data_IF_296535562370
#
_entry.id   IF_296535562370
#
_cell.length_a   1.000
_cell.length_b   1.000
_cell.length_c   1.000
_cell.angle_alpha   90.00
_cell.angle_beta   90.00
_cell.angle_gamma   90.00
#
_symmetry.space_group_name_H-M   'P 1'
#
loop_
_entity.id
_entity.type
_entity.pdbx_description
1 polymer ?
#
# COMPACT_ATOMS: atom_id res chain seq x y z
N UNK A 1 8.64 7.75 14.64
CA UNK A 1 8.24 6.18 13.62
C UNK A 1 7.40 7.15 13.36
N UNK A 2 7.34 7.15 11.53
CA UNK A 2 6.75 7.85 10.48
C UNK A 2 6.13 6.66 10.02
N UNK A 3 5.01 7.14 9.70
CA UNK A 3 4.06 6.33 8.83
C UNK A 3 3.23 7.31 7.79
N UNK A 4 3.34 6.64 6.47
CA UNK A 4 2.83 6.72 5.44
C UNK A 4 1.63 6.69 5.26
N UNK A 5 0.53 7.25 5.07
CA UNK A 5 -0.72 7.08 4.68
C UNK A 5 -0.97 7.18 3.06
N UNK A 6 -1.40 6.11 2.16
CA UNK A 6 -1.58 6.87 0.56
C UNK A 6 -3.07 5.57 0.78
N UNK A 7 -3.99 6.96 0.21
CA UNK A 7 -5.14 6.62 -0.56
C UNK A 7 -5.52 6.44 -1.78
N UNK A 8 -5.96 5.56 -2.74
CA UNK A 8 -5.92 5.87 -4.60
C UNK A 8 -6.88 5.31 -4.96
N UNK A 9 -8.09 5.32 -4.05
CA UNK A 9 -9.61 4.91 -4.86
C UNK A 9 -10.44 6.29 -4.97
N UNK A 10 -11.11 6.65 -6.38
CA UNK A 10 -11.59 7.29 -6.82
C UNK A 10 -13.18 7.63 -6.20
N UNK A 11 -13.36 6.68 -5.25
CA UNK A 11 -15.11 6.41 -4.81
C UNK A 11 -15.39 7.20 -3.52
N UNK A 12 -14.03 8.05 -2.81
CA UNK A 12 -14.39 9.01 -1.92
C UNK A 12 -14.76 8.00 -0.98
N UNK A 13 -15.72 9.08 0.43
CA UNK A 13 -16.32 8.64 1.08
C UNK A 13 -17.15 6.62 1.01
N UNK A 14 -17.24 6.73 -0.17
CA UNK A 14 -17.91 5.01 -0.71
C UNK A 14 -16.72 3.96 -0.69
N UNK A 15 -15.66 4.67 -0.70
CA UNK A 15 -14.57 2.95 -1.26
C UNK A 15 -14.41 2.72 0.64
N UNK A 16 -14.33 1.20 0.32
CA UNK A 16 -13.66 0.53 0.94
C UNK A 16 -12.30 0.43 1.53
N UNK A 17 -11.82 0.59 0.23
CA UNK A 17 -10.13 0.41 0.74
C UNK A 17 -10.15 1.63 1.43
N UNK A 18 -10.70 2.43 1.58
CA UNK A 18 -10.87 4.14 2.04
C UNK A 18 -10.70 3.59 3.52
N UNK A 19 -11.76 3.12 3.84
CA UNK A 19 -12.37 2.40 5.38
C UNK A 19 -11.26 2.07 5.84
N UNK A 20 -10.95 1.03 5.28
CA UNK A 20 -9.97 -0.07 5.81
C UNK A 20 -8.60 0.56 5.96
N UNK A 21 -7.71 1.49 5.08
CA UNK A 21 -6.83 1.85 5.30
C UNK A 21 -6.79 2.88 6.39
N UNK A 22 -7.67 3.89 6.78
CA UNK A 22 -8.02 4.38 8.07
C UNK A 22 -8.04 3.78 9.16
N UNK A 23 -8.48 2.66 9.48
CA UNK A 23 -8.64 1.60 9.86
C UNK A 23 -7.52 1.19 10.78
N UNK A 24 -6.80 0.86 9.38
CA UNK A 24 -4.94 0.26 9.93
C UNK A 24 -4.49 1.46 10.75
N UNK A 25 -4.66 2.82 10.16
CA UNK A 25 -3.49 4.07 10.32
C UNK A 25 -4.60 4.43 12.00
N UNK A 26 -5.82 4.25 12.22
CA UNK A 26 -5.95 4.29 13.74
C UNK A 26 -5.44 3.47 14.53
N UNK A 27 -5.41 1.62 14.06
CA UNK A 27 -4.84 1.09 14.64
C UNK A 27 -3.68 0.93 15.08
N UNK A 28 -2.50 1.38 14.25
CA UNK A 28 -1.10 1.30 14.52
C UNK A 28 -1.06 2.56 15.29
N UNK A 29 -2.08 4.09 15.33
CA UNK A 29 -1.67 5.22 15.51
C UNK A 29 -2.10 4.78 17.72
N UNK A 30 -3.07 4.02 17.53
CA UNK A 30 -3.50 3.28 19.09
C UNK A 30 -2.08 2.39 20.02
N UNK A 31 -1.22 1.86 18.99
CA UNK A 31 -0.11 0.72 19.23
C UNK A 31 0.82 1.64 19.75
N UNK A 32 0.96 2.76 18.79
CA UNK A 32 2.24 3.53 18.51
C UNK A 32 1.95 5.08 18.73
N UNK A 33 1.11 5.57 19.85
CA UNK A 33 1.45 7.18 20.58
C UNK A 33 2.62 7.95 20.25
N UNK A 34 2.30 8.81 19.61
CA UNK A 34 3.47 9.70 19.08
C UNK A 34 3.93 9.56 17.22
N UNK A 35 3.30 8.69 17.00
CA UNK A 35 3.75 8.15 15.31
C UNK A 35 3.09 9.43 14.75
N UNK A 36 4.33 10.09 13.94
CA UNK A 36 4.11 11.17 12.73
C UNK A 36 3.57 10.44 11.69
N UNK A 37 1.99 11.05 11.11
CA UNK A 37 1.49 10.12 10.30
C UNK A 37 1.56 11.71 8.83
N UNK A 38 1.92 10.96 7.57
CA UNK A 38 1.94 11.41 6.60
C UNK A 38 0.54 10.73 5.79
N UNK A 39 -0.33 11.33 5.68
CA UNK A 39 -1.35 11.22 4.38
C UNK A 39 -0.97 12.19 3.17
N UNK A 40 -1.30 10.61 2.31
CA UNK A 40 -1.58 11.58 0.86
C UNK A 40 -2.50 10.67 -0.22
N UNK A 41 -3.21 11.34 -0.61
CA UNK A 41 -4.47 11.09 -1.34
C UNK A 41 -4.03 11.77 -2.62
N UNK A 42 -4.16 10.42 -3.48
CA UNK A 42 -3.99 10.15 -5.06
C UNK A 42 -4.71 10.48 -5.79
N UNK A 43 -6.31 10.34 -5.47
CA UNK A 43 -7.57 11.21 -5.99
C UNK A 43 -7.38 12.47 -6.00
N UNK A 44 -6.97 13.02 -4.29
CA UNK A 44 -7.59 14.86 -4.38
C UNK A 44 -6.47 15.57 -4.65
N UNK A 45 -4.90 14.71 -4.71
CA UNK A 45 -3.72 15.86 -5.56
C UNK A 45 -3.04 14.56 -6.31
N UNK A 46 -3.66 14.33 -7.43
CA UNK A 46 -2.88 13.74 -8.27
C UNK A 46 -1.28 13.90 -8.59
N UNK A 47 -0.50 12.47 -8.73
CA UNK A 47 0.71 12.12 -9.15
C UNK A 47 0.98 12.31 -10.78
N UNK A 48 1.58 13.09 -11.53
CA UNK A 48 1.35 13.35 -12.88
C UNK A 48 1.93 11.85 -13.49
N UNK A 49 1.79 11.44 -14.41
CA UNK A 49 2.42 10.24 -14.93
C UNK A 49 3.34 10.81 -15.48
N UNK A 50 4.53 9.52 -15.35
CA UNK A 50 5.92 9.60 -15.85
C UNK A 50 5.79 10.22 -16.95
N UNK A 51 6.78 11.58 -17.45
CA UNK A 51 7.46 11.60 -18.92
C UNK A 51 8.79 11.93 -19.10
N UNK A 52 9.18 12.16 -19.88
CA UNK A 52 10.52 12.47 -19.67
C UNK A 52 11.07 13.28 -19.22
N UNK A 53 10.78 14.48 -18.78
CA UNK A 53 11.64 15.65 -17.92
C UNK A 53 11.28 15.19 -16.56
N UNK A 54 9.91 14.70 -16.36
CA UNK A 54 9.68 14.19 -15.07
C UNK A 54 10.37 13.48 -14.27
N UNK A 55 10.73 12.23 -15.34
CA UNK A 55 12.34 11.31 -15.33
C UNK A 55 13.26 11.85 -14.82
N UNK A 56 13.68 12.57 -15.40
CA UNK A 56 15.19 13.82 -14.94
C UNK A 56 15.06 14.08 -13.78
N UNK A 57 13.91 14.80 -13.66
CA UNK A 57 13.95 15.44 -12.31
C UNK A 57 13.30 14.76 -10.91
N UNK A 58 12.75 12.84 -11.26
CA UNK A 58 12.63 12.35 -10.12
C UNK A 58 13.87 11.78 -9.49
N UNK A 59 14.94 11.44 -10.72
CA UNK A 59 16.44 11.31 -10.27
C UNK A 59 16.73 12.20 -9.55
N UNK A 60 16.27 13.17 -9.24
CA UNK A 60 17.38 14.05 -8.62
C UNK A 60 16.55 14.28 -7.07
N UNK A 61 15.52 13.92 -7.05
CA UNK A 61 15.02 14.00 -5.48
C UNK A 61 13.45 14.31 -5.73
N UNK A 62 12.52 14.10 -5.02
CA UNK A 62 11.39 14.36 -5.51
C UNK A 62 10.32 14.24 -3.65
N UNK A 63 9.25 15.33 -3.37
CA UNK A 63 8.98 15.13 -2.10
C UNK A 63 8.33 14.02 -1.63
N UNK A 64 7.57 13.36 -2.65
CA UNK A 64 7.12 11.84 -3.00
C UNK A 64 7.92 11.16 -2.85
N UNK A 65 9.15 11.12 -3.18
CA UNK A 65 10.22 9.98 -2.61
C UNK A 65 10.58 10.20 -1.07
N UNK A 66 11.21 11.46 -0.83
CA UNK A 66 11.54 11.80 0.80
C UNK A 66 10.19 11.70 1.50
N UNK A 67 9.37 11.70 1.52
CA UNK A 67 8.18 11.10 2.04
C UNK A 67 8.17 9.91 2.18
N UNK A 68 8.26 9.09 1.02
CA UNK A 68 8.84 7.49 0.98
C UNK A 68 9.90 6.91 2.07
N UNK A 69 11.44 7.77 1.76
CA UNK A 69 12.01 6.94 2.40
C UNK A 69 11.99 7.31 3.56
N UNK A 70 11.80 8.42 4.45
CA UNK A 70 11.36 8.54 6.10
C UNK A 70 10.23 8.14 6.06
N UNK A 71 9.52 7.61 6.05
CA UNK A 71 8.58 6.56 6.24
C UNK A 71 9.36 5.11 6.77
N UNK A 72 8.84 4.79 8.45
CA UNK A 72 8.82 3.48 8.82
C UNK A 72 7.78 2.47 8.26
N UNK A 73 6.69 2.86 8.75
CA UNK A 73 5.89 1.91 7.80
C UNK A 73 4.58 2.86 6.68
N UNK A 74 4.33 2.26 5.61
CA UNK A 74 3.58 2.59 4.86
C UNK A 74 1.98 1.97 4.69
N UNK A 75 1.20 2.60 4.81
CA UNK A 75 -0.33 1.99 4.58
C UNK A 75 -0.93 2.00 3.22
N UNK A 76 -0.96 1.43 2.22
CA UNK A 76 -1.61 1.69 1.31
C UNK A 76 -3.23 0.91 0.80
N UNK A 77 -4.33 2.23 1.00
CA UNK A 77 -5.40 1.88 0.62
C UNK A 77 -5.74 1.74 -1.04
N UNK A 78 -5.88 0.45 -1.46
CA UNK A 78 -6.33 -0.01 -2.79
C UNK A 78 -7.06 -0.80 -3.31
N UNK A 79 -8.21 0.00 -3.85
CA UNK A 79 -9.19 -1.13 -4.70
C UNK A 79 -8.64 -2.08 -6.00
N UNK A 80 -9.34 -2.54 -6.45
CA UNK A 80 -8.66 -3.84 -7.34
C UNK A 80 -9.38 -3.00 -8.71
N UNK A 81 -8.85 -2.02 -9.66
CA UNK A 81 -9.66 -1.63 -10.68
C UNK A 81 -9.22 -2.23 -12.11
N UNK A 82 -9.93 -3.10 -12.95
CA UNK A 82 -9.88 -3.78 -13.88
C UNK A 82 -8.55 -4.60 -13.81
N UNK A 83 -8.75 -5.77 -12.10
CA UNK A 83 -7.76 -6.57 -12.32
C UNK A 83 -6.51 -6.49 -11.67
N UNK A 84 -6.48 -4.62 -11.82
CA UNK A 84 -5.01 -4.01 -11.23
C UNK A 84 -5.30 -2.74 -9.99
N UNK A 85 -4.09 -2.07 -9.91
CA UNK A 85 -3.62 -1.37 -8.90
C UNK A 85 -4.52 0.07 -9.99
N UNK A 86 -5.34 1.39 -9.27
CA UNK A 86 -5.61 2.08 -9.48
C UNK A 86 -4.03 3.17 -10.27
N UNK A 87 -4.52 3.83 -11.21
CA UNK A 87 -3.22 4.07 -12.19
C UNK A 87 -2.43 5.32 -11.66
N UNK A 88 -3.70 5.97 -10.10
CA UNK A 88 -3.03 7.22 -9.42
C UNK A 88 -2.04 6.51 -8.97
N UNK A 89 -1.72 5.05 -8.40
CA UNK A 89 -1.39 4.37 -7.38
C UNK A 89 0.26 4.39 -8.07
N UNK A 90 -0.04 3.81 -9.72
CA UNK A 90 0.79 3.44 -10.84
C UNK A 90 1.73 4.63 -10.70
N UNK A 91 1.27 5.74 -10.65
CA UNK A 91 2.02 7.17 -10.94
C UNK A 91 3.14 7.33 -9.45
N UNK A 92 2.35 7.10 -8.15
CA UNK A 92 3.23 6.96 -6.73
C UNK A 92 4.28 5.83 -6.94
N UNK A 93 4.12 4.69 -7.31
CA UNK A 93 5.08 3.55 -7.56
C UNK A 93 6.34 4.28 -8.69
N UNK A 94 6.20 4.88 -9.78
CA UNK A 94 6.99 5.44 -10.63
C UNK A 94 7.87 6.32 -9.95
N UNK A 95 7.26 7.10 -8.74
CA UNK A 95 8.17 7.84 -8.26
C UNK A 95 8.91 7.54 -6.82
N UNK A 96 9.07 6.43 -6.73
CA UNK A 96 9.67 6.12 -5.54
C UNK A 96 10.45 4.56 -5.84
N UNK A 97 10.24 4.49 -7.46
CA UNK A 97 10.96 3.45 -7.84
C UNK A 97 12.42 3.76 -8.38
N UNK A 98 13.51 4.27 -7.44
CA UNK A 98 14.59 4.72 -7.93
C UNK A 98 15.62 4.21 -7.98
N UNK A 99 16.54 4.29 -9.26
CA UNK A 99 17.67 3.83 -8.83
C UNK A 99 19.06 4.59 -8.40
N UNK A 100 19.92 3.71 -7.26
CA UNK A 100 20.66 4.47 -6.49
C UNK A 100 19.95 5.00 -4.82
N UNK A 101 18.84 5.34 -5.38
CA UNK A 101 17.92 5.69 -4.24
C UNK A 101 17.37 4.18 -3.01
N UNK A 102 16.17 3.61 -3.77
CA UNK A 102 15.53 2.83 -3.55
C UNK A 102 15.89 1.17 -3.82
N UNK A 103 16.37 1.25 -4.92
CA UNK A 103 17.15 -0.27 -5.89
C UNK A 103 18.61 0.07 -6.07
N UNK A 104 19.48 -0.16 -6.31
CA UNK A 104 20.84 -0.45 -6.60
C UNK A 104 20.95 -1.64 -7.54
N UNK A 105 22.05 -1.58 -8.72
CA UNK A 105 22.45 -2.86 -9.22
C UNK A 105 23.85 -2.88 -8.97
N UNK A 106 24.10 -4.42 -8.46
CA UNK A 106 24.71 -5.11 -8.37
C UNK A 106 25.77 -6.05 -9.65
N UNK A 107 26.85 -6.25 -9.63
CA UNK A 107 27.43 -8.16 -9.98
C UNK A 107 26.21 -9.10 -10.11
N UNK A 108 25.93 -9.00 -8.70
CA UNK A 108 24.81 -10.18 -8.66
C UNK A 108 23.33 -9.97 -9.32
N UNK A 109 22.76 -8.42 -9.47
CA UNK A 109 21.62 -7.92 -10.19
C UNK A 109 20.97 -7.26 -9.18
N UNK A 110 19.79 -6.94 -9.31
CA UNK A 110 19.47 -6.02 -8.89
C UNK A 110 19.18 -5.97 -7.30
N UNK A 111 19.53 -4.94 -6.24
CA UNK A 111 19.01 -5.44 -4.69
C UNK A 111 18.41 -4.06 -4.40
N UNK A 112 17.22 -4.19 -3.82
CA UNK A 112 16.37 -3.67 -2.66
C UNK A 112 17.25 -2.57 -1.92
N UNK A 113 17.05 -1.74 -1.27
CA UNK A 113 17.71 -0.64 -0.20
C UNK A 113 16.30 -0.27 0.73
N UNK A 114 14.91 -1.03 0.45
CA UNK A 114 14.31 -0.36 1.54
C UNK A 114 13.40 -1.92 2.57
N UNK A 115 14.35 -2.57 2.63
CA UNK A 115 14.08 -3.87 3.67
C UNK A 115 14.05 -3.57 5.09
N UNK A 116 14.25 -2.38 5.31
CA UNK A 116 13.75 -1.99 6.84
C UNK A 116 12.00 -1.37 7.25
N UNK A 117 11.58 -1.34 5.73
CA UNK A 117 10.31 -0.70 6.14
C UNK A 117 9.10 -1.71 6.04
N UNK A 118 7.97 -1.29 7.16
CA UNK A 118 7.15 -2.35 6.77
C UNK A 118 5.83 -1.91 5.93
N UNK A 119 5.11 -2.81 5.05
CA UNK A 119 3.99 -2.17 4.36
C UNK A 119 2.81 -3.16 5.19
N UNK A 120 1.78 -2.40 4.96
CA UNK A 120 0.10 -3.03 5.07
C UNK A 120 -0.42 -2.40 4.05
N UNK A 121 -1.11 -3.32 2.87
CA UNK A 121 -2.05 -3.29 2.03
C UNK A 121 -3.33 -3.33 2.15
N UNK A 122 -4.50 -2.43 2.54
CA UNK A 122 -5.88 -2.39 2.57
C UNK A 122 -6.30 -2.25 0.82
N UNK A 123 -6.68 -3.64 0.52
CA UNK A 123 -7.06 -4.25 -0.57
C UNK A 123 -8.64 -4.95 -0.49
N UNK A 124 -9.03 -3.75 -1.32
CA UNK A 124 -10.62 -4.10 -1.73
C UNK A 124 -10.93 -4.51 -3.32
N UNK A 125 -11.76 -5.37 -3.15
CA UNK A 125 -12.20 -6.18 -4.61
C UNK A 125 -13.37 -6.36 -4.76
N UNK A 126 -14.06 -6.11 -5.62
CA UNK A 126 -15.63 -6.63 -6.78
C UNK A 126 -15.54 -8.13 -6.22
N UNK A 127 -14.50 -8.44 -6.79
CA UNK A 127 -15.24 -10.06 -6.95
C UNK A 127 -13.93 -11.31 -5.95
N UNK A 128 -13.98 -12.46 -6.14
CA UNK A 128 -12.97 -13.14 -5.30
C UNK A 128 -11.96 -13.82 -6.24
N UNK A 129 -10.90 -13.09 -5.56
CA UNK A 129 -9.48 -13.41 -5.91
C UNK A 129 -8.42 -13.59 -5.37
N UNK A 130 -8.80 -14.23 -4.05
CA UNK A 130 -7.78 -14.58 -3.04
C UNK A 130 -6.69 -16.14 -3.49
N UNK A 131 -6.07 -16.56 -3.20
CA UNK A 131 -5.90 -18.13 -3.43
C UNK A 131 -6.66 -19.15 -3.25
N UNK A 132 -6.96 -20.18 -4.42
CA UNK A 132 -8.36 -21.07 -4.30
C UNK A 132 -9.18 -20.73 -4.65
N UNK A 133 -9.53 -19.35 -5.10
CA UNK A 133 -10.68 -18.30 -5.85
C UNK A 133 -10.76 -19.07 -7.37
N UNK A 134 -12.15 -18.37 -7.93
CA UNK A 134 -12.27 -19.02 -9.18
C UNK A 134 -11.37 -18.23 -10.01
N UNK A 135 -11.26 -17.26 -9.96
CA UNK A 135 -10.42 -15.72 -10.64
C UNK A 135 -9.26 -15.29 -9.60
N UNK A 136 -8.19 -15.96 -9.06
CA UNK A 136 -7.10 -16.32 -8.82
C UNK A 136 -6.18 -15.33 -9.88
N UNK A 137 -6.08 -16.10 -10.79
CA UNK A 137 -5.47 -15.59 -11.81
C UNK A 137 -5.74 -14.59 -12.75
N UNK A 138 -6.47 -13.56 -12.18
CA UNK A 138 -6.69 -12.44 -12.69
C UNK A 138 -6.34 -11.39 -11.58
N UNK A 139 -5.90 -11.70 -10.55
CA UNK A 139 -5.14 -11.24 -9.41
C UNK A 139 -3.73 -10.57 -9.89
N UNK A 140 -4.11 -9.27 -10.73
CA UNK A 140 -2.37 -8.71 -11.15
C UNK A 140 -2.66 -7.69 -9.85
N UNK A 141 -3.54 -7.24 -8.73
CA UNK A 141 -3.09 -5.99 -8.17
C UNK A 141 -2.02 -6.15 -6.91
N UNK A 142 -2.13 -7.73 -6.50
CA UNK A 142 -1.29 -8.14 -4.95
C UNK A 142 -0.35 -8.71 -5.74
N UNK A 143 -0.71 -9.41 -6.41
CA UNK A 143 0.93 -9.87 -7.30
C UNK A 143 2.13 -8.71 -7.95
N UNK A 144 1.08 -8.03 -8.29
CA UNK A 144 2.10 -6.42 -9.00
C UNK A 144 2.88 -6.05 -7.81
N UNK A 145 1.96 -5.66 -6.71
CA UNK A 145 2.23 -4.57 -5.56
C UNK A 145 3.17 -5.85 -4.46
N UNK A 146 3.43 -7.25 -4.63
CA UNK A 146 4.19 -7.59 -3.87
C UNK A 146 5.42 -7.96 -4.80
N UNK A 147 5.76 -7.72 -5.97
CA UNK A 147 6.67 -7.57 -7.04
C UNK A 147 7.35 -6.61 -6.88
N UNK A 148 6.66 -5.57 -7.20
CA UNK A 148 7.15 -4.31 -7.12
C UNK A 148 7.82 -3.66 -5.42
N UNK A 149 7.15 -4.02 -4.38
CA UNK A 149 7.96 -3.40 -3.25
C UNK A 149 8.79 -4.37 -3.10
N UNK A 150 8.87 -5.96 -3.66
CA UNK A 150 10.32 -6.83 -3.54
C UNK A 150 11.10 -6.11 -4.16
N UNK A 151 11.01 -5.84 -5.23
CA UNK A 151 12.45 -5.77 -6.14
C UNK A 151 12.79 -3.83 -5.47
N UNK A 152 12.30 -2.91 -4.64
CA UNK A 152 12.74 -2.21 -3.64
C UNK A 152 13.72 -2.85 -2.46
N UNK A 153 12.80 -4.29 -1.99
CA UNK A 153 13.64 -4.68 -0.64
C UNK A 153 12.87 -5.14 0.12
N UNK A 154 11.59 -4.98 -0.11
CA UNK A 154 10.59 -4.93 1.24
C UNK A 154 9.41 -6.16 1.15
N UNK A 155 9.99 -7.32 2.42
CA UNK A 155 9.31 -7.69 2.08
C UNK A 155 8.50 -8.69 3.26
N UNK A 156 8.31 -7.80 4.10
CA UNK A 156 7.14 -7.52 5.26
C UNK A 156 6.08 -6.90 4.65
N UNK A 157 4.98 -7.17 4.36
CA UNK A 157 4.29 -7.13 3.58
C UNK A 157 2.58 -7.76 3.80
N UNK A 158 2.31 -7.38 4.56
CA UNK A 158 0.84 -7.95 5.11
C UNK A 158 -0.39 -7.46 4.35
N UNK A 159 -1.22 -8.08 4.00
CA UNK A 159 -2.61 -7.58 2.86
C UNK A 159 -3.55 -7.46 3.69
N UNK A 160 -4.72 -7.02 4.03
CA UNK A 160 -5.92 -7.01 4.72
C UNK A 160 -6.90 -7.31 3.03
N UNK A 161 -7.88 -7.76 3.18
CA UNK A 161 -8.63 -8.11 1.99
C UNK A 161 -10.00 -7.62 2.15
N UNK A 162 -11.14 -6.78 1.44
CA UNK A 162 -12.29 -7.09 1.72
C UNK A 162 -12.71 -7.43 0.56
N UNK A 163 -13.15 -8.75 -0.46
CA UNK A 163 -13.44 -9.12 -1.54
C UNK A 163 -14.99 -9.57 -1.87
N UNK A 164 -15.51 -9.43 -2.75
CA UNK A 164 -16.78 -9.50 -3.13
C UNK A 164 -17.63 -8.54 -2.84
N UNK A 165 -16.46 -7.14 -2.64
CA UNK A 165 -17.50 -5.96 -2.49
C UNK A 165 -18.75 -5.86 -3.47
N UNK A 166 -18.87 -6.03 -4.55
CA UNK A 166 -19.89 -5.86 -5.66
C UNK A 166 -21.06 -7.22 -5.47
N UNK A 167 -20.56 -8.13 -4.75
CA UNK A 167 -21.71 -9.48 -4.73
C UNK A 167 -23.08 -8.72 -4.28
N UNK A 168 -23.14 -8.00 -3.78
CA UNK A 168 -24.27 -7.23 -3.13
C UNK A 168 -24.33 -6.88 -1.52
N UNK A 169 -25.19 -6.12 -0.63
CA UNK A 169 -24.87 -5.52 0.57
C UNK A 169 -24.07 -6.38 1.21
N UNK A 170 -25.16 -7.36 1.51
CA UNK A 170 -24.85 -8.36 2.81
C UNK A 170 -23.24 -8.79 2.82
N UNK A 171 -22.75 -9.23 1.75
CA UNK A 171 -21.47 -9.65 0.79
C UNK A 171 -20.56 -8.56 1.45
N UNK A 172 -20.77 -7.68 0.57
CA UNK A 172 -19.70 -6.24 1.02
C UNK A 172 -19.91 -6.20 3.01
N UNK A 173 -20.87 -6.08 3.54
CA UNK A 173 -20.71 -5.75 5.24
C UNK A 173 -20.32 -6.89 5.78
N UNK A 174 -20.29 -8.56 5.19
CA UNK A 174 -19.94 -9.91 5.69
C UNK A 174 -18.00 -9.56 5.27
N UNK A 175 -17.80 -9.03 4.49
CA UNK A 175 -16.50 -8.83 3.83
C UNK A 175 -15.49 -7.59 4.46
N UNK A 176 -16.38 -6.48 4.97
CA UNK A 176 -15.74 -5.26 5.58
C UNK A 176 -15.59 -5.76 7.36
N UNK A 177 -16.70 -6.36 7.62
CA UNK A 177 -16.62 -7.25 9.08
C UNK A 177 -15.27 -8.13 9.37
N UNK A 178 -15.10 -8.73 8.34
CA UNK A 178 -13.93 -9.97 8.69
C UNK A 178 -12.32 -8.96 8.37
N UNK A 179 -12.54 -8.63 6.88
CA UNK A 179 -11.18 -7.43 7.09
C UNK A 179 -11.00 -6.69 8.15
N UNK A 180 -12.22 -5.60 8.51
CA UNK A 180 -11.63 -5.05 9.82
C UNK A 180 -10.91 -5.79 11.19
N UNK A 181 -11.68 -6.86 11.64
CA UNK A 181 -11.23 -7.73 12.55
C UNK A 181 -9.70 -8.27 12.16
N UNK A 182 -9.77 -8.53 11.46
CA UNK A 182 -8.10 -8.78 11.13
C UNK A 182 -6.98 -7.79 11.40
N UNK A 183 -7.30 -6.45 11.29
CA UNK A 183 -6.41 -5.32 11.10
C UNK A 183 -5.36 -5.14 12.95
N UNK A 184 -6.20 -5.59 13.83
CA UNK A 184 -5.10 -5.94 15.01
C UNK A 184 -4.25 -7.17 14.88
N UNK A 185 -4.88 -7.78 14.15
CA UNK A 185 -3.15 -8.89 14.13
C UNK A 185 -2.42 -8.70 13.29
N UNK A 186 -2.82 -7.44 12.02
CA UNK A 186 -1.52 -7.21 11.50
C UNK A 186 -0.91 -6.32 11.78
N UNK A 187 -1.15 -5.54 13.44
CA UNK A 187 -0.72 -4.51 13.84
C UNK A 187 -0.23 -5.03 14.88
N UNK A 188 -0.52 -5.92 15.64
CA UNK A 188 0.16 -6.65 16.58
C UNK A 188 1.67 -6.63 16.96
N UNK A 189 2.62 -6.92 15.52
CA UNK A 189 3.86 -7.37 14.96
C UNK A 189 4.44 -5.43 15.61
N UNK A 190 3.72 -4.36 15.17
CA UNK A 190 4.34 -3.08 15.67
C UNK A 190 4.44 -2.48 17.15
N UNK A 191 4.02 -3.45 18.21
CA UNK A 191 3.86 -3.27 19.71
C UNK A 191 5.80 -3.43 20.13
N UNK A 192 6.38 -2.62 20.47
CA UNK A 192 7.79 -2.77 21.03
C UNK A 192 7.43 -3.91 22.16
N UNK A 193 8.43 -5.11 21.82
CA UNK A 193 8.54 -6.11 23.05
C UNK A 193 8.68 -5.19 24.41
N UNK A 194 7.64 -5.14 25.39
CA UNK A 194 7.85 -4.20 26.59
C UNK A 194 9.62 -4.48 26.87
N UNK A 195 10.48 -3.68 27.16
CA UNK A 195 11.52 -3.39 27.61
C UNK A 195 11.53 -4.24 29.10
N UNK A 196 12.11 -5.46 29.17
CA UNK A 196 11.46 -6.01 30.52
C UNK A 196 12.67 -5.38 31.77
#
# INVERSE_FOLDING_TARGET
MKLLHIDSSILGEASASRELSAAIVQAVTRAMPGAEIIRRDLDADPIPHLDSGLLAATLKGSAVLDEFLGADIVVIGTPMYNFTIPSQLKAWLDRIVIVGKTVRYTEAGAQGLMGDKKVIIASSRGGLYAPGMPQQANDFQETYLRAILGFIGIEDIDVIRAEGIALGPEQRDAAMRAALASVSSAVAGFVPAKAA
#
